data_IF_745412630279
#
_entry.id   IF_745412630279
#
_cell.length_a   1.000
_cell.length_b   1.000
_cell.length_c   1.000
_cell.angle_alpha   90.00
_cell.angle_beta   90.00
_cell.angle_gamma   90.00
#
_symmetry.space_group_name_H-M   'P 1'
#
loop_
_entity.id
_entity.type
_entity.pdbx_description
1 polymer ?
#
# COMPACT_ATOMS: atom_id res chain seq x y z
N UNK A 1 -14.94 20.35 27.37
CA UNK A 1 -15.35 18.74 27.10
C UNK A 1 -14.77 18.70 25.50
N UNK A 2 -13.39 17.76 25.17
CA UNK A 2 -12.89 17.88 23.89
C UNK A 2 -13.06 16.51 23.19
N UNK A 3 -13.93 15.99 22.28
CA UNK A 3 -13.91 14.78 21.23
C UNK A 3 -12.65 14.07 20.86
N UNK A 4 -12.32 13.40 21.29
CA UNK A 4 -11.26 12.68 20.89
C UNK A 4 -11.72 12.04 19.21
N UNK A 5 -11.29 12.73 18.42
CA UNK A 5 -11.24 12.06 17.30
C UNK A 5 -10.32 10.62 16.96
N UNK A 6 -10.58 9.54 17.12
CA UNK A 6 -10.11 8.25 17.47
C UNK A 6 -10.40 7.67 15.92
N UNK A 7 -9.79 7.94 14.71
CA UNK A 7 -9.61 7.64 13.43
C UNK A 7 -8.95 6.00 14.06
N UNK A 8 -9.26 5.03 13.55
CA UNK A 8 -8.46 3.59 14.44
C UNK A 8 -7.66 3.43 13.04
N UNK A 9 -7.74 3.71 12.21
CA UNK A 9 -6.79 3.61 11.23
C UNK A 9 -5.67 4.63 10.95
N UNK A 10 -5.44 5.51 11.89
CA UNK A 10 -4.08 6.77 11.98
C UNK A 10 -3.11 6.19 12.73
N UNK A 11 -3.24 4.81 13.61
CA UNK A 11 -2.10 3.89 14.63
C UNK A 11 -1.17 3.11 13.63
N UNK A 12 -1.60 2.77 12.13
CA UNK A 12 -0.95 2.43 11.45
C UNK A 12 0.70 2.60 10.96
N UNK A 13 0.88 4.41 10.80
CA UNK A 13 1.61 4.86 9.83
C UNK A 13 3.02 4.99 10.67
N UNK A 14 2.91 4.99 12.21
CA UNK A 14 4.57 4.79 12.93
C UNK A 14 5.17 3.89 12.95
N UNK A 15 5.15 2.51 12.76
CA UNK A 15 5.55 1.61 13.29
C UNK A 15 6.63 0.70 11.77
N UNK A 16 7.07 1.45 10.66
CA UNK A 16 8.06 0.78 9.73
C UNK A 16 9.16 0.47 9.81
N UNK A 17 10.17 1.36 10.81
CA UNK A 17 11.56 1.47 10.36
C UNK A 17 12.40 0.15 11.67
N UNK A 18 11.43 0.41 13.08
CA UNK A 18 12.23 -0.29 13.91
C UNK A 18 11.81 -1.60 13.98
N UNK A 19 10.09 -2.32 13.60
CA UNK A 19 9.48 -3.15 13.50
C UNK A 19 9.50 -4.26 12.86
N UNK A 20 10.55 -3.85 11.60
CA UNK A 20 10.30 -4.77 10.00
C UNK A 20 11.12 -6.46 10.47
N UNK A 21 11.12 -6.47 11.92
CA UNK A 21 11.61 -8.32 12.03
C UNK A 21 10.51 -8.65 12.62
N UNK A 22 9.97 -8.16 13.17
CA UNK A 22 8.21 -8.28 14.17
C UNK A 22 7.09 -8.18 13.96
N UNK A 23 6.57 -7.70 12.40
CA UNK A 23 5.41 -7.76 12.99
C UNK A 23 5.01 -7.80 10.66
N UNK A 24 5.49 -7.60 10.02
CA UNK A 24 5.78 -7.50 8.74
C UNK A 24 4.92 -8.28 7.96
N UNK A 25 4.73 -9.58 8.24
CA UNK A 25 3.71 -10.50 7.08
C UNK A 25 2.35 -10.06 6.98
N UNK A 26 1.52 -9.64 8.51
CA UNK A 26 0.03 -9.62 8.61
C UNK A 26 0.01 -8.09 8.11
N UNK A 27 0.69 -7.12 7.76
CA UNK A 27 0.44 -5.85 7.65
C UNK A 27 0.27 -5.72 5.91
N UNK A 28 1.33 -6.23 5.47
CA UNK A 28 1.28 -6.02 3.69
C UNK A 28 0.78 -6.91 3.36
N UNK A 29 0.23 -8.07 4.31
CA UNK A 29 -0.76 -8.95 3.48
C UNK A 29 -2.18 -8.13 3.49
N UNK A 30 -2.18 -7.84 4.88
CA UNK A 30 -3.82 -6.91 4.62
C UNK A 30 -3.89 -5.75 3.38
N UNK A 31 -2.49 -5.00 3.09
CA UNK A 31 -2.51 -3.65 2.52
C UNK A 31 -2.83 -4.33 1.06
N UNK A 32 -2.64 -5.46 0.54
CA UNK A 32 -2.70 -6.09 -0.72
C UNK A 32 -4.28 -7.03 -0.82
N UNK A 33 -5.04 -7.65 0.14
CA UNK A 33 -6.28 -7.42 0.93
C UNK A 33 -7.26 -6.04 0.76
N UNK A 34 -6.71 -4.91 0.99
CA UNK A 34 -7.95 -4.00 1.12
C UNK A 34 -8.25 -3.40 -0.39
N UNK A 35 -6.57 -3.52 -1.21
CA UNK A 35 -6.38 -2.87 -2.70
C UNK A 35 -7.69 -4.05 -3.69
N UNK A 36 -7.79 -5.64 -3.02
CA UNK A 36 -8.77 -6.39 -3.84
C UNK A 36 -9.86 -5.92 -3.97
N UNK A 37 -9.96 -5.98 -2.23
CA UNK A 37 -11.46 -5.28 -2.02
C UNK A 37 -12.14 -4.08 -3.00
N UNK A 38 -10.78 -3.25 -3.17
CA UNK A 38 -11.49 -1.85 -3.89
C UNK A 38 -11.57 -2.29 -5.13
N UNK A 39 -10.53 -3.57 -5.95
CA UNK A 39 -10.67 -3.84 -7.18
C UNK A 39 -12.46 -4.37 -7.60
N UNK A 40 -12.33 -5.49 -6.28
CA UNK A 40 -13.64 -6.22 -6.56
C UNK A 40 -14.99 -4.95 -6.88
N UNK A 41 -15.07 -4.28 -5.67
CA UNK A 41 -15.75 -3.36 -5.70
C UNK A 41 -15.91 -2.96 -6.84
N UNK A 42 -15.23 -2.03 -7.56
CA UNK A 42 -15.10 -1.09 -8.99
C UNK A 42 -15.63 -2.29 -9.68
N UNK A 43 -15.08 -3.61 -10.00
CA UNK A 43 -15.84 -4.66 -11.07
C UNK A 43 -17.08 -4.50 -11.08
N UNK A 44 -18.00 -5.01 -9.55
CA UNK A 44 -18.87 -5.50 -9.02
C UNK A 44 -20.20 -4.02 -9.78
N UNK A 45 -19.82 -2.59 -9.41
CA UNK A 45 -20.08 -1.08 -10.04
C UNK A 45 -19.99 -1.20 -11.88
N UNK A 46 -19.59 -1.94 -12.20
CA UNK A 46 -18.85 -2.17 -13.49
C UNK A 46 -20.05 -2.89 -14.29
N UNK A 47 -20.34 -4.41 -13.31
CA UNK A 47 -21.36 -4.90 -13.96
C UNK A 47 -22.37 -4.28 -13.98
N UNK A 48 -22.76 -3.96 -12.54
CA UNK A 48 -24.24 -2.94 -12.57
C UNK A 48 -24.28 -1.25 -13.06
N UNK A 49 -23.60 -1.16 -13.92
CA UNK A 49 -23.09 0.23 -14.39
C UNK A 49 -24.65 0.97 -14.29
N UNK A 50 -25.24 0.53 -15.37
CA UNK A 50 -26.20 1.10 -15.90
C UNK A 50 -27.76 1.27 -15.00
N UNK A 51 -27.83 0.41 -13.53
CA UNK A 51 -28.52 0.27 -12.39
C UNK A 51 -27.94 1.11 -11.10
N UNK A 52 -26.55 1.61 -11.41
CA UNK A 52 -25.60 1.94 -10.29
C UNK A 52 -26.53 3.25 -9.72
N UNK A 53 -26.25 3.77 -8.64
CA UNK A 53 -26.28 5.20 -8.02
C UNK A 53 -25.64 6.32 -8.15
N UNK A 54 -25.35 6.93 -7.49
CA UNK A 54 -24.60 8.25 -7.70
C UNK A 54 -23.51 8.18 -6.69
N UNK A 55 -24.51 7.97 -5.47
CA UNK A 55 -24.10 7.31 -4.22
C UNK A 55 -22.97 6.39 -4.05
N UNK A 56 -23.39 5.14 -5.04
CA UNK A 56 -22.52 3.76 -5.26
C UNK A 56 -20.91 3.91 -5.75
N UNK A 57 -21.60 4.69 -6.71
CA UNK A 57 -20.29 5.30 -7.66
C UNK A 57 -18.93 6.17 -6.99
N UNK A 58 -19.53 7.15 -6.03
CA UNK A 58 -19.03 7.88 -4.49
C UNK A 58 -18.62 7.16 -3.84
N UNK A 59 -19.17 6.10 -3.09
CA UNK A 59 -18.51 5.74 -1.86
C UNK A 59 -17.45 4.19 -2.48
N UNK A 60 -17.65 3.94 -3.48
CA UNK A 60 -16.57 2.81 -4.12
C UNK A 60 -15.65 3.67 -4.65
N UNK A 61 -15.58 4.98 -5.38
CA UNK A 61 -14.21 5.45 -5.47
C UNK A 61 -13.74 6.50 -4.08
N UNK A 62 -14.26 6.41 -3.07
CA UNK A 62 -13.87 7.46 -1.49
C UNK A 62 -12.92 6.18 -1.00
N UNK A 63 -13.72 4.85 -0.76
CA UNK A 63 -12.70 3.46 -0.17
C UNK A 63 -11.44 3.26 -1.25
N UNK A 64 -11.35 3.66 -2.98
CA UNK A 64 -10.08 3.37 -3.19
C UNK A 64 -9.33 4.34 -2.67
N UNK A 65 -9.71 5.91 -2.75
CA UNK A 65 -9.31 6.89 -2.41
C UNK A 65 -8.41 6.86 -0.77
N UNK A 66 -9.45 6.46 -0.27
CA UNK A 66 -8.66 6.49 1.51
C UNK A 66 -7.34 5.08 1.74
N UNK A 67 -7.35 4.15 0.56
CA UNK A 67 -6.30 3.05 0.49
C UNK A 67 -5.09 4.03 0.43
N UNK A 68 -5.23 4.60 -0.88
CA UNK A 68 -4.49 5.52 -1.81
C UNK A 68 -3.55 6.54 -1.30
N UNK A 69 -4.43 7.15 -0.22
CA UNK A 69 -4.07 8.29 0.53
C UNK A 69 -3.47 7.44 1.87
N UNK A 70 -3.62 6.65 2.64
CA UNK A 70 -2.58 6.24 3.44
C UNK A 70 -0.94 5.81 2.45
N UNK A 71 -1.11 4.94 1.61
CA UNK A 71 0.32 4.97 0.91
C UNK A 71 1.12 6.69 0.24
N UNK A 72 0.13 7.38 -0.31
CA UNK A 72 1.10 8.41 -0.25
C UNK A 72 1.37 9.10 0.92
N UNK A 73 0.71 9.13 2.50
CA UNK A 73 1.07 9.78 3.34
C UNK A 73 2.57 9.04 3.78
N UNK A 74 2.30 7.70 3.65
CA UNK A 74 3.37 6.94 4.16
C UNK A 74 4.41 7.07 3.14
N UNK A 75 4.69 7.52 1.59
CA UNK A 75 5.44 7.85 1.18
C UNK A 75 6.20 8.62 1.22
N UNK A 76 5.34 9.57 1.93
CA UNK A 76 5.77 11.52 2.25
C UNK A 76 6.56 11.48 3.84
N UNK A 77 6.14 10.61 4.45
CA UNK A 77 6.02 10.55 6.06
C UNK A 77 7.12 9.98 6.31
N UNK A 78 8.24 9.01 5.33
CA UNK A 78 9.72 8.86 5.84
C UNK A 78 10.50 9.12 4.93
N UNK A 79 10.50 10.12 5.34
CA UNK A 79 12.32 11.14 4.01
C UNK A 79 13.48 10.32 4.32
N UNK A 80 13.85 9.31 5.48
CA UNK A 80 15.01 9.20 6.19
C UNK A 80 14.84 7.66 5.66
N UNK A 81 14.12 6.87 5.47
CA UNK A 81 13.80 5.30 5.63
C UNK A 81 14.62 4.75 4.97
N UNK A 82 14.98 3.29 4.77
CA UNK A 82 16.03 2.39 3.88
C UNK A 82 15.61 2.54 1.97
N UNK A 83 14.39 3.12 1.84
CA UNK A 83 13.61 2.73 0.22
C UNK A 83 14.51 4.04 -0.60
N UNK A 84 14.87 3.08 -1.97
CA UNK A 84 15.32 3.52 -2.77
C UNK A 84 14.04 5.35 -3.26
N UNK A 85 14.72 5.93 -3.18
CA UNK A 85 14.14 7.51 -3.72
C UNK A 85 13.21 6.78 -5.23
N UNK A 86 13.50 5.82 -6.03
CA UNK A 86 12.65 5.75 -7.48
C UNK A 86 11.12 5.02 -6.65
N UNK A 87 11.23 4.11 -6.21
CA UNK A 87 9.89 3.87 -5.11
C UNK A 87 8.98 4.28 -4.91
N UNK A 88 9.51 5.33 -3.57
CA UNK A 88 8.77 6.62 -2.92
C UNK A 88 8.37 7.31 -4.13
N UNK A 89 8.94 7.68 -5.26
CA UNK A 89 8.32 8.29 -6.33
C UNK A 89 7.45 8.24 -7.04
N UNK A 90 7.95 6.33 -7.34
CA UNK A 90 6.50 5.76 -8.31
C UNK A 90 5.46 5.75 -7.46
N UNK A 91 5.14 5.19 -6.12
CA UNK A 91 4.02 5.24 -5.43
C UNK A 91 2.86 6.90 -5.11
N UNK A 92 4.11 7.89 -4.92
CA UNK A 92 4.03 9.21 -5.39
C UNK A 92 3.00 9.41 -6.61
N UNK A 93 3.30 9.05 -7.70
CA UNK A 93 3.16 9.15 -9.16
C UNK A 93 1.76 8.58 -9.36
N UNK A 94 1.60 7.21 -8.66
CA UNK A 94 0.38 6.57 -9.16
C UNK A 94 -0.50 6.90 -8.61
N UNK A 95 -0.52 7.56 -6.86
CA UNK A 95 -1.54 7.71 -6.10
C UNK A 95 -1.94 9.15 -6.97
N UNK A 96 -0.95 10.18 -7.15
CA UNK A 96 -1.30 11.29 -7.74
C UNK A 96 -2.36 11.00 -9.38
N UNK A 97 -1.70 9.93 -10.08
CA UNK A 97 -2.69 9.19 -11.14
C UNK A 97 -3.88 8.91 -10.65
N UNK A 98 -4.37 8.29 -9.62
CA UNK A 98 -5.63 7.74 -9.19
C UNK A 98 -6.33 9.07 -8.76
N UNK A 99 -5.76 9.90 -7.62
CA UNK A 99 -6.40 11.11 -7.45
C UNK A 99 -7.31 11.86 -8.94
N UNK A 100 -6.53 11.78 -9.97
CA UNK A 100 -6.85 12.90 -10.76
C UNK A 100 -8.01 11.69 -11.87
N UNK A 101 -7.77 10.66 -11.51
CA UNK A 101 -8.82 9.43 -12.45
C UNK A 101 -9.86 9.41 -11.81
N UNK A 102 -9.90 9.65 -10.50
CA UNK A 102 -11.17 9.52 -9.88
C UNK A 102 -11.84 10.87 -10.04
N UNK A 103 -11.53 12.27 -9.87
CA UNK A 103 -12.21 13.17 -10.04
C UNK A 103 -12.81 13.18 -11.67
N UNK A 104 -11.89 12.51 -12.59
CA UNK A 104 -12.56 12.56 -14.08
C UNK A 104 -13.73 11.73 -14.74
N UNK A 105 -13.83 10.72 -13.24
CA UNK A 105 -14.70 9.70 -13.05
C UNK A 105 -16.12 10.09 -12.88
N UNK A 106 -15.62 11.06 -11.56
CA UNK A 106 -16.96 11.84 -10.85
C UNK A 106 -17.30 13.05 -11.43
N UNK A 107 -17.02 13.93 -12.61
CA UNK A 107 -17.09 14.96 -13.14
C UNK A 107 -17.72 14.29 -14.89
N UNK A 108 -17.12 13.14 -15.25
CA UNK A 108 -17.68 12.60 -16.70
C UNK A 108 -17.54 11.35 -16.48
N UNK A 109 -18.64 10.23 -15.77
CA UNK A 109 -18.97 9.23 -15.67
C UNK A 109 -18.81 8.39 -16.50
N UNK A 110 -17.48 7.45 -16.68
CA UNK A 110 -17.30 6.44 -17.95
C UNK A 110 -16.87 4.79 -17.33
N UNK A 111 -18.19 4.29 -17.89
CA UNK A 111 -17.06 2.58 -17.11
C UNK A 111 -16.15 2.64 -17.31
N UNK A 112 -15.72 2.39 -18.64
CA UNK A 112 -14.12 2.21 -18.78
C UNK A 112 -13.15 2.60 -18.00
N UNK A 113 -13.18 3.98 -17.50
CA UNK A 113 -12.28 4.74 -16.48
C UNK A 113 -11.66 3.95 -15.29
N UNK A 114 -12.43 2.98 -15.23
CA UNK A 114 -12.30 1.85 -13.92
C UNK A 114 -11.59 1.27 -14.20
N UNK A 115 -11.54 0.57 -15.53
CA UNK A 115 -10.25 -0.52 -15.70
C UNK A 115 -9.13 -0.16 -15.21
N UNK A 116 -8.40 0.84 -15.35
CA UNK A 116 -6.71 1.33 -15.10
C UNK A 116 -6.70 1.22 -13.82
N UNK A 117 -7.62 1.88 -12.77
CA UNK A 117 -7.85 1.72 -11.29
C UNK A 117 -7.93 -0.09 -10.73
N UNK A 118 -9.07 -0.68 -10.96
CA UNK A 118 -8.79 -1.67 -10.74
C UNK A 118 -7.82 -2.85 -11.25
N UNK A 119 -6.71 -2.66 -12.38
CA UNK A 119 -5.74 -2.99 -12.63
C UNK A 119 -4.56 -2.51 -11.97
N UNK A 120 -4.33 -1.10 -11.75
CA UNK A 120 -3.15 -0.84 -10.93
C UNK A 120 -3.68 -1.89 -9.52
N UNK A 121 -5.08 -1.56 -8.90
CA UNK A 121 -4.92 -1.95 -7.69
C UNK A 121 -4.71 -3.35 -7.35
N UNK A 122 -5.21 -4.50 -8.50
CA UNK A 122 -4.56 -5.99 -8.73
C UNK A 122 -2.77 -6.07 -8.88
N UNK A 123 -2.24 -5.18 -9.39
CA UNK A 123 -0.74 -5.72 -9.95
C UNK A 123 -0.39 -5.10 -8.62
N UNK A 124 -0.51 -3.88 -7.95
CA UNK A 124 0.29 -3.64 -6.45
C UNK A 124 0.08 -4.52 -5.51
N UNK A 125 -1.34 -5.04 -5.19
CA UNK A 125 -1.84 -6.07 -4.61
C UNK A 125 -0.84 -7.52 -4.84
N UNK A 126 -0.96 -8.09 -5.72
CA UNK A 126 -0.17 -9.20 -6.40
C UNK A 126 0.93 -9.05 -6.22
N UNK A 127 1.96 -7.70 -6.32
CA UNK A 127 3.55 -7.62 -5.95
C UNK A 127 3.46 -7.36 -4.02
N UNK A 128 2.39 -6.85 -3.35
CA UNK A 128 2.37 -6.43 -1.97
C UNK A 128 2.24 -8.22 -1.13
N UNK A 129 1.47 -9.07 -1.95
CA UNK A 129 1.24 -10.45 -1.49
C UNK A 129 2.21 -11.88 -2.07
N UNK A 130 2.81 -11.40 -3.51
CA UNK A 130 4.66 -12.48 -3.54
C UNK A 130 5.46 -11.92 -3.04
N UNK A 131 5.47 -10.55 -2.20
CA UNK A 131 7.10 -10.13 -1.65
C UNK A 131 6.95 -10.41 -0.76
N UNK A 132 6.15 -11.45 -0.11
CA UNK A 132 6.07 -12.42 1.42
C UNK A 132 7.17 -13.15 0.98
N UNK A 133 7.47 -13.65 0.10
CA UNK A 133 8.61 -15.05 -0.54
C UNK A 133 9.72 -14.20 -0.93
N UNK A 134 9.89 -13.31 -1.46
CA UNK A 134 11.56 -12.70 -2.16
C UNK A 134 11.60 -12.05 -0.57
N UNK A 135 11.48 -11.13 0.02
CA UNK A 135 11.83 -10.81 1.41
C UNK A 135 12.63 -11.58 2.20
N UNK A 136 11.96 -12.50 2.50
CA UNK A 136 12.43 -14.21 3.33
C UNK A 136 13.56 -14.55 2.75
N UNK A 137 13.71 -14.62 1.50
CA UNK A 137 14.32 -14.88 0.76
C UNK A 137 16.03 -14.56 0.91
N UNK A 138 16.28 -13.68 1.01
CA UNK A 138 16.79 -12.42 1.23
C UNK A 138 17.21 -12.27 2.16
N UNK A 139 16.62 -12.24 3.26
CA UNK A 139 16.73 -12.31 4.80
C UNK A 139 17.81 -13.61 5.42
N UNK A 140 17.60 -14.79 4.92
CA UNK A 140 17.70 -15.93 4.79
C UNK A 140 19.10 -16.23 4.16
N UNK A 141 20.13 -15.28 3.35
CA UNK A 141 21.40 -15.36 2.37
C UNK A 141 22.12 -14.49 3.14
N UNK A 142 22.09 -13.72 4.03
CA UNK A 142 23.19 -12.93 5.11
C UNK A 142 24.30 -13.78 5.54
N UNK A 143 25.51 -14.22 5.26
CA UNK A 143 26.43 -15.41 6.12
C UNK A 143 26.85 -14.49 6.75
N UNK A 144 26.31 -14.52 8.42
CA UNK A 144 26.62 -14.41 9.38
C UNK A 144 28.48 -13.74 10.05
N UNK A 145 28.54 -12.69 10.38
CA UNK A 145 29.96 -12.57 10.75
C UNK A 145 30.66 -13.29 11.07
N UNK A 146 31.55 -14.10 10.50
CA UNK A 146 32.70 -14.96 11.02
C UNK A 146 33.05 -14.14 12.49
N UNK A 147 32.94 -15.13 13.38
CA UNK A 147 33.77 -14.69 15.03
C UNK A 147 35.07 -14.75 14.41
N UNK A 148 35.69 -13.57 14.83
CA UNK A 148 36.99 -13.29 14.24
C UNK A 148 37.95 -14.50 16.17
N UNK A 149 38.35 -15.05 15.55
CA UNK A 149 39.28 -16.08 16.29
C UNK A 149 40.75 -15.26 16.25
N UNK A 150 40.98 -14.45 17.69
CA UNK A 150 42.35 -14.05 18.10
C UNK A 150 42.94 -14.72 19.15
N UNK A 151 42.99 -15.86 19.10
CA UNK A 151 43.95 -15.98 20.38
C UNK A 151 45.52 -15.51 20.04
N UNK A 152 46.06 -14.91 21.20
CA UNK A 152 47.63 -14.37 21.17
C UNK A 152 47.81 -14.37 22.57
N UNK A 153 48.98 -15.53 22.79
CA UNK A 153 49.34 -15.59 24.19
C UNK A 153 50.73 -14.88 24.45
N UNK A 154 51.00 -14.60 25.42
CA UNK A 154 51.55 -14.47 26.00
C UNK A 154 53.48 -13.79 25.54
N UNK A 155 54.31 -12.74 26.38
CA UNK A 155 55.41 -11.96 26.49
C UNK A 155 55.46 -11.13 27.62
#
# INVERSE_FOLDING_TARGET
MRSKNNNPYAQAAGAYDNNAQQNTPDQRELEGRVLLKSARMMQDLMREWDSRTAEVLEATLLYNRQIWMLFYDTAMGNPEGNRPNDLRSNIINLANFIFKRELEILSNPQKDKLNVLININKEVAAGLLTGQKAAAAQAAQSPAPAAGSSTNIEG
#
